data_IF_684382620743
#
_entry.id   IF_684382620743
#
_cell.length_a   1.000
_cell.length_b   1.000
_cell.length_c   1.000
_cell.angle_alpha   90.00
_cell.angle_beta   90.00
_cell.angle_gamma   90.00
#
_symmetry.space_group_name_H-M   'P 1'
#
loop_
_entity.id
_entity.type
_entity.pdbx_description
1 polymer ?
#
# COMPACT_ATOMS: atom_id res chain seq x y z
N UNK A 1 -4.93 -28.49 -2.17
CA UNK A 1 -6.15 -27.18 -2.10
C UNK A 1 -6.26 -27.09 -0.66
N UNK A 2 -6.82 -25.94 -0.04
CA UNK A 2 -7.33 -26.09 1.00
C UNK A 2 -8.68 -25.71 1.50
N UNK A 3 -9.82 -26.32 1.96
CA UNK A 3 -11.05 -26.47 1.81
C UNK A 3 -11.44 -25.07 2.41
N UNK A 4 -12.42 -24.12 2.10
CA UNK A 4 -12.89 -22.50 2.21
C UNK A 4 -13.77 -22.93 2.12
N UNK A 5 -14.67 -22.68 3.00
CA UNK A 5 -16.13 -22.48 3.22
C UNK A 5 -16.77 -21.20 2.64
N UNK A 6 -17.85 -20.70 2.00
CA UNK A 6 -18.57 -19.42 2.11
C UNK A 6 -18.78 -18.88 3.44
N UNK A 7 -18.60 -20.04 4.47
CA UNK A 7 -19.41 -19.11 6.06
C UNK A 7 -17.54 -18.51 6.27
N UNK A 8 -16.74 -19.15 5.96
CA UNK A 8 -14.91 -18.83 6.54
C UNK A 8 -15.03 -17.05 5.78
N UNK A 9 -15.36 -16.98 4.05
CA UNK A 9 -15.09 -15.93 3.67
C UNK A 9 -16.16 -14.55 4.43
N UNK A 10 -17.49 -15.25 4.67
CA UNK A 10 -18.50 -13.93 5.37
C UNK A 10 -18.05 -14.00 6.39
N UNK A 11 -17.55 -14.62 7.81
CA UNK A 11 -17.06 -15.05 9.06
C UNK A 11 -15.42 -13.67 8.79
N UNK A 12 -14.40 -13.83 8.14
CA UNK A 12 -13.88 -13.20 7.59
C UNK A 12 -13.97 -11.19 6.84
N UNK A 13 -15.14 -11.21 6.10
CA UNK A 13 -15.29 -10.34 5.56
C UNK A 13 -16.31 -9.46 6.73
N UNK A 14 -16.97 -10.17 7.93
CA UNK A 14 -17.51 -9.30 8.45
C UNK A 14 -16.20 -9.07 9.93
N UNK A 15 -15.45 -10.19 9.98
CA UNK A 15 -14.67 -9.43 11.41
C UNK A 15 -13.40 -8.05 10.46
N UNK A 16 -13.45 -8.06 9.40
CA UNK A 16 -12.54 -7.04 9.09
C UNK A 16 -13.17 -5.96 8.79
N UNK A 17 -14.51 -5.98 8.48
CA UNK A 17 -15.03 -4.66 8.80
C UNK A 17 -15.08 -3.81 9.82
N UNK A 18 -15.25 -4.72 10.97
CA UNK A 18 -14.99 -3.88 12.65
C UNK A 18 -13.72 -3.86 12.98
N UNK A 19 -12.52 -3.79 11.91
CA UNK A 19 -11.39 -3.69 12.35
C UNK A 19 -11.02 -2.07 11.74
N UNK A 20 -11.38 -2.04 10.28
CA UNK A 20 -11.14 -1.26 9.76
C UNK A 20 -12.48 -0.27 9.79
N UNK A 21 -12.39 0.78 10.44
CA UNK A 21 -13.13 2.16 10.77
C UNK A 21 -13.42 2.72 9.47
N UNK A 22 -14.96 3.41 9.23
CA UNK A 22 -15.30 3.95 8.68
C UNK A 22 -14.82 3.39 6.64
N UNK A 23 -14.76 2.31 6.71
CA UNK A 23 -15.00 1.69 5.18
C UNK A 23 -16.37 1.93 4.29
N UNK A 24 -16.28 2.41 2.97
CA UNK A 24 -17.12 2.66 2.53
C UNK A 24 -16.86 3.30 1.28
N UNK A 25 -18.08 4.09 0.24
CA UNK A 25 -18.07 4.02 -0.97
C UNK A 25 -17.01 5.88 -1.10
N UNK A 26 -16.26 6.32 0.07
CA UNK A 26 -15.46 7.45 -0.19
C UNK A 26 -14.33 6.58 -0.05
N UNK A 27 -13.70 5.40 -0.18
CA UNK A 27 -12.61 4.79 -0.52
C UNK A 27 -12.52 4.02 -2.03
N UNK A 28 -11.11 3.89 -2.14
CA UNK A 28 -10.89 3.40 -3.48
C UNK A 28 -9.71 2.07 -2.97
N UNK A 29 -9.85 0.92 -3.14
CA UNK A 29 -9.06 -0.23 -3.27
C UNK A 29 -8.29 -0.31 -4.91
N UNK A 30 -7.60 -0.63 -4.31
CA UNK A 30 -6.01 -1.54 -6.04
C UNK A 30 -6.15 -2.86 -5.77
N UNK A 31 -6.91 -3.51 -6.68
CA UNK A 31 -6.77 -4.84 -6.56
C UNK A 31 -5.45 -5.20 -7.11
N UNK A 32 -4.04 -5.75 -7.02
CA UNK A 32 -3.55 -5.96 -8.00
C UNK A 32 -2.80 -7.64 -7.33
N UNK A 33 -2.99 -8.26 -6.75
CA UNK A 33 -2.36 -9.21 -6.64
C UNK A 33 -3.28 -10.33 -7.35
N UNK A 34 -2.70 -11.66 -7.36
CA UNK A 34 -3.56 -12.71 -8.28
C UNK A 34 -4.40 -13.11 -7.33
N UNK A 35 -5.90 -13.44 -7.95
CA UNK A 35 -7.36 -13.74 -7.50
C UNK A 35 -6.82 -15.48 -6.77
N UNK A 36 -5.91 -15.97 -7.43
CA UNK A 36 -5.76 -17.18 -7.01
C UNK A 36 -5.21 -17.03 -5.49
N UNK A 37 -5.16 -15.99 -4.93
CA UNK A 37 -4.80 -16.08 -3.44
C UNK A 37 -5.57 -15.57 -2.60
N UNK A 38 -5.88 -16.58 -1.31
CA UNK A 38 -6.76 -16.16 -0.36
C UNK A 38 -6.93 -14.92 0.58
N UNK A 39 -5.51 -14.47 0.30
CA UNK A 39 -5.65 -12.59 0.66
C UNK A 39 -6.39 -11.64 -0.43
N UNK A 40 -6.38 -11.69 -1.40
CA UNK A 40 -7.22 -10.73 -2.34
C UNK A 40 -8.88 -11.28 -2.90
N UNK A 41 -9.09 -12.55 -2.56
CA UNK A 41 -10.14 -12.97 -2.53
C UNK A 41 -11.20 -12.43 -1.35
N UNK A 42 -10.46 -12.71 0.08
CA UNK A 42 -10.92 -12.09 1.04
C UNK A 42 -11.21 -10.56 1.17
N UNK A 43 -9.97 -10.12 0.82
CA UNK A 43 -10.30 -8.29 0.21
C UNK A 43 -11.06 -7.45 -0.15
N UNK A 44 -11.05 -8.44 -1.66
CA UNK A 44 -12.21 -8.42 -2.78
C UNK A 44 -13.95 -8.42 -2.00
N UNK A 45 -13.56 -9.53 -1.21
CA UNK A 45 -15.28 -9.33 -0.20
C UNK A 45 -15.61 -8.69 0.40
N UNK A 46 -14.69 -8.23 1.28
CA UNK A 46 -14.88 -6.88 2.45
C UNK A 46 -15.00 -5.90 1.30
N UNK A 47 -14.25 -5.59 0.42
CA UNK A 47 -14.79 -4.43 -0.40
C UNK A 47 -15.76 -4.26 -0.91
N UNK A 48 -16.24 -4.67 -1.62
CA UNK A 48 -17.90 -5.37 -2.00
C UNK A 48 -18.83 -5.53 -1.45
N UNK A 49 -18.47 -5.86 -0.17
CA UNK A 49 -19.16 -5.87 0.96
C UNK A 49 -19.69 -4.31 1.89
N UNK A 50 -18.74 -3.94 1.62
CA UNK A 50 -18.46 -2.31 2.21
C UNK A 50 -18.78 -1.24 1.30
N UNK A 51 -19.03 -1.12 -0.06
CA UNK A 51 -19.14 -0.79 -1.13
C UNK A 51 -18.26 0.20 -1.28
N UNK A 52 -17.21 -0.88 -1.26
CA UNK A 52 -16.00 0.02 -2.18
C UNK A 52 -15.49 0.45 -3.74
N UNK A 53 -15.20 1.31 -4.28
CA UNK A 53 -14.56 1.37 -5.31
C UNK A 53 -13.08 0.49 -5.71
N UNK A 54 -13.26 -0.93 -6.55
CA UNK A 54 -12.58 -1.51 -6.82
C UNK A 54 -11.86 -1.23 -8.25
N UNK A 55 -9.95 -1.02 -8.09
CA UNK A 55 -9.46 -0.82 -9.21
C UNK A 55 -8.76 -2.15 -9.60
N UNK A 56 -8.49 -2.57 -10.42
CA UNK A 56 -7.42 -3.56 -11.30
C UNK A 56 -6.19 -3.05 -11.44
N UNK A 57 -5.41 -3.92 -11.46
CA UNK A 57 -4.05 -3.32 -11.10
C UNK A 57 -3.13 -4.73 -11.71
N UNK A 58 -2.08 -4.42 -11.85
CA UNK A 58 -0.85 -5.43 -11.73
C UNK A 58 -0.11 -5.42 -10.72
N UNK A 59 0.90 -6.24 -10.39
CA UNK A 59 2.18 -5.86 -9.75
C UNK A 59 3.36 -5.45 -10.13
N UNK A 60 3.52 -5.43 -11.49
CA UNK A 60 4.50 -5.03 -12.28
C UNK A 60 4.24 -3.91 -12.95
N UNK A 61 2.66 -3.16 -12.57
CA UNK A 61 2.38 -1.73 -13.04
C UNK A 61 2.25 -1.09 -12.34
N UNK A 62 1.81 -1.35 -11.21
CA UNK A 62 1.93 -0.67 -9.69
C UNK A 62 2.46 0.88 -10.17
N UNK A 63 3.57 1.04 -9.95
CA UNK A 63 4.07 2.38 -9.83
C UNK A 63 4.81 2.49 -10.93
N UNK A 64 4.86 3.94 -11.27
CA UNK A 64 5.80 4.60 -12.68
C UNK A 64 7.11 3.73 -12.79
N UNK A 65 7.53 3.15 -11.83
CA UNK A 65 9.32 2.69 -12.23
C UNK A 65 9.51 0.81 -12.26
N UNK A 66 7.70 0.50 -12.61
CA UNK A 66 7.31 -0.84 -13.05
C UNK A 66 7.93 -1.40 -14.00
N UNK A 67 8.64 -2.63 -14.01
CA UNK A 67 9.00 -2.88 -15.29
C UNK A 67 8.18 -3.20 -16.55
N UNK A 68 6.66 -3.38 -16.26
CA UNK A 68 5.59 -3.22 -17.59
C UNK A 68 5.03 -2.15 -17.48
N UNK A 69 5.73 -1.24 -16.98
CA UNK A 69 4.89 0.29 -17.78
C UNK A 69 5.26 0.83 -19.10
N UNK A 70 4.95 1.39 -19.66
CA UNK A 70 5.55 1.90 -21.20
C UNK A 70 7.08 3.26 -20.16
N UNK A 71 8.16 3.34 -20.62
CA UNK A 71 8.28 4.41 -20.54
C UNK A 71 7.92 5.42 -20.63
N UNK A 72 7.28 6.86 -20.09
CA UNK A 72 6.70 7.76 -19.92
C UNK A 72 5.15 7.63 -19.22
N UNK A 73 4.82 6.62 -19.26
CA UNK A 73 3.34 6.46 -18.68
C UNK A 73 3.20 6.05 -17.44
N UNK A 74 2.38 6.76 -16.52
CA UNK A 74 1.99 6.96 -15.22
C UNK A 74 1.11 5.39 -14.76
N UNK A 75 2.11 5.18 -13.65
CA UNK A 75 1.59 3.58 -13.25
C UNK A 75 -0.01 3.08 -12.17
N UNK A 76 -0.64 2.66 -12.19
CA UNK A 76 -1.91 2.30 -11.72
C UNK A 76 -2.13 3.02 -10.41
N UNK A 77 -1.38 3.03 -9.09
CA UNK A 77 -1.21 3.80 -8.18
C UNK A 77 -1.07 5.27 -8.41
N UNK A 78 -0.80 6.48 -9.37
CA UNK A 78 -0.25 7.14 -9.81
C UNK A 78 -1.74 8.13 -10.52
N UNK A 79 -2.45 6.77 -11.12
CA UNK A 79 -3.45 7.56 -11.89
C UNK A 79 -5.27 6.97 -11.11
N UNK A 80 -4.99 6.00 -9.90
CA UNK A 80 -6.22 5.51 -9.72
C UNK A 80 -6.03 6.16 -8.14
N UNK A 81 -5.76 6.62 -7.97
CA UNK A 81 -4.70 7.37 -6.39
C UNK A 81 -5.91 6.45 -4.88
N UNK A 82 -5.41 5.02 -4.82
CA UNK A 82 -6.29 4.31 -4.00
C UNK A 82 -6.10 4.92 -2.90
N UNK A 83 -7.32 4.77 -1.99
CA UNK A 83 -7.26 5.09 -0.72
C UNK A 83 -6.78 3.62 0.32
N UNK A 84 -7.18 2.32 -0.36
CA UNK A 84 -6.43 1.31 0.50
C UNK A 84 -5.66 0.22 -0.50
N UNK A 85 -5.00 -0.31 -0.34
CA UNK A 85 -4.04 -1.41 -0.73
C UNK A 85 -3.75 -2.37 0.48
N UNK A 86 -3.70 -3.87 -0.07
CA UNK A 86 -3.17 -5.17 0.79
C UNK A 86 -1.75 -4.58 0.47
N UNK A 87 -1.36 -5.00 1.78
CA UNK A 87 0.44 -4.87 1.12
C UNK A 87 0.97 -6.16 1.63
N UNK A 88 1.50 -6.85 1.24
CA UNK A 88 2.69 -7.73 1.51
C UNK A 88 4.30 -7.05 1.81
N UNK A 89 5.25 -8.17 2.25
CA UNK A 89 6.31 -7.30 2.54
C UNK A 89 7.12 -7.41 1.67
N UNK A 90 7.29 -8.30 0.41
CA UNK A 90 8.00 -8.11 -0.70
C UNK A 90 7.37 -6.62 -1.31
N UNK A 91 6.34 -6.60 -1.35
CA UNK A 91 5.33 -5.14 -2.25
C UNK A 91 5.58 -3.78 -1.41
N UNK A 92 5.92 -4.04 -0.32
CA UNK A 92 6.66 -2.95 0.22
C UNK A 92 8.57 -2.66 0.27
N UNK A 93 8.71 -4.18 -0.08
CA UNK A 93 10.20 -3.64 -0.56
C UNK A 93 10.51 -3.03 -1.49
N UNK A 94 9.65 -3.48 -2.59
CA UNK A 94 9.62 -3.02 -3.86
C UNK A 94 9.33 -1.74 -4.05
N UNK A 95 8.43 -1.35 -3.11
CA UNK A 95 8.24 0.40 -2.76
C UNK A 95 8.82 0.88 -2.40
N UNK A 96 9.78 0.35 -1.30
CA UNK A 96 10.96 1.64 -0.80
C UNK A 96 12.05 1.66 -1.59
N UNK A 97 12.24 0.29 -2.72
CA UNK A 97 13.25 0.36 -3.55
C UNK A 97 13.04 1.33 -4.62
N UNK A 98 12.02 1.68 -4.93
CA UNK A 98 11.58 3.13 -6.07
C UNK A 98 11.36 4.09 -5.56
N UNK A 99 11.16 4.32 -4.22
CA UNK A 99 11.62 5.58 -3.30
C UNK A 99 12.84 5.90 -2.85
N UNK A 100 13.66 4.91 -3.16
CA UNK A 100 14.93 5.21 -2.72
C UNK A 100 15.52 5.53 -4.02
N UNK A 101 15.36 4.60 -5.09
CA UNK A 101 16.00 4.77 -6.27
C UNK A 101 15.44 6.48 -6.99
N UNK A 102 14.34 6.78 -6.85
CA UNK A 102 13.91 8.18 -7.19
C UNK A 102 14.37 9.38 -6.12
N UNK A 103 14.94 9.16 -5.13
CA UNK A 103 15.26 10.13 -4.47
C UNK A 103 17.27 9.88 -4.73
N UNK A 104 17.76 9.12 -4.86
CA UNK A 104 18.74 8.57 -5.66
C UNK A 104 19.04 9.60 -6.88
N UNK A 105 17.78 9.24 -7.76
CA UNK A 105 17.93 10.08 -9.49
C UNK A 105 17.82 11.58 -8.83
N UNK A 106 17.12 11.99 -8.17
CA UNK A 106 17.02 13.70 -7.51
C UNK A 106 18.29 14.25 -7.05
N UNK A 107 19.19 12.96 -6.71
CA UNK A 107 20.69 13.91 -6.01
C UNK A 107 20.77 14.98 -5.04
N UNK A 108 21.39 15.76 -4.86
CA UNK A 108 22.52 16.78 -4.08
C UNK A 108 21.92 17.19 -2.95
N UNK A 109 20.76 17.98 -2.68
CA UNK A 109 20.15 18.61 -1.32
C UNK A 109 19.29 18.16 -1.27
N UNK A 110 18.22 17.62 -2.21
CA UNK A 110 16.89 16.89 -2.10
C UNK A 110 17.96 15.33 -1.57
N UNK A 111 18.15 14.23 -1.43
CA UNK A 111 18.77 13.38 -1.19
C UNK A 111 19.13 13.63 0.46
N UNK A 112 20.34 14.69 0.51
CA UNK A 112 20.36 14.78 1.71
C UNK A 112 19.15 15.22 2.74
N UNK A 113 18.81 16.11 2.62
CA UNK A 113 17.21 16.47 3.83
C UNK A 113 16.43 15.06 3.45
N UNK A 114 16.28 14.31 2.44
CA UNK A 114 15.27 13.31 2.91
C UNK A 114 16.20 11.97 4.32
N UNK A 115 17.66 12.13 3.61
CA UNK A 115 18.34 11.51 4.79
C UNK A 115 18.48 11.53 5.86
N UNK A 116 18.31 12.94 6.50
CA UNK A 116 18.09 13.51 7.78
C UNK A 116 17.05 13.49 8.21
N UNK A 117 15.56 13.77 7.82
CA UNK A 117 13.86 13.46 7.99
C UNK A 117 14.17 12.09 8.35
N UNK A 118 14.67 11.69 7.61
CA UNK A 118 14.69 9.66 7.42
C UNK A 118 15.06 9.44 8.76
N UNK A 119 16.43 9.49 9.14
CA UNK A 119 17.47 9.08 10.41
C UNK A 119 16.71 9.97 11.66
N UNK A 120 15.92 10.96 11.32
CA UNK A 120 15.25 11.15 12.88
C UNK A 120 13.64 10.97 12.83
N UNK A 121 13.16 10.58 11.88
CA UNK A 121 12.00 9.67 12.71
C UNK A 121 12.14 8.23 12.56
N UNK A 122 13.28 7.93 12.22
CA UNK A 122 13.98 6.24 12.59
C UNK A 122 14.18 6.39 14.25
N UNK A 123 14.73 7.92 14.38
CA UNK A 123 15.51 7.74 15.84
C UNK A 123 13.97 7.68 16.92
N UNK A 124 13.50 8.27 16.44
CA UNK A 124 11.82 8.34 16.84
C UNK A 124 11.10 7.66 17.36
N UNK A 125 10.76 6.34 16.18
CA UNK A 125 10.54 5.07 16.23
C UNK A 125 10.76 3.98 17.48
N UNK A 126 12.61 4.63 17.37
CA UNK A 126 13.33 3.46 17.88
C UNK A 126 13.61 4.03 19.69
N UNK A 127 12.54 4.78 20.26
CA UNK A 127 12.24 5.61 21.07
C UNK A 127 13.60 6.22 21.56
N UNK A 128 14.23 7.19 20.98
CA UNK A 128 14.50 8.09 20.74
C UNK A 128 14.49 9.24 21.61
N UNK A 129 14.92 9.59 22.75
CA UNK A 129 14.25 11.01 23.01
C UNK A 129 14.59 12.58 22.16
N UNK A 130 15.20 12.53 21.19
CA UNK A 130 15.71 13.68 20.58
C UNK A 130 14.83 13.37 19.10
N UNK A 131 14.37 12.13 18.91
CA UNK A 131 13.65 12.09 17.51
C UNK A 131 12.15 12.77 18.28
N UNK A 132 12.06 12.35 19.04
CA UNK A 132 10.09 12.39 19.80
C UNK A 132 9.93 14.32 19.94
N UNK A 133 11.26 14.87 20.07
CA UNK A 133 10.61 16.52 20.28
C UNK A 133 10.38 17.39 18.76
N UNK A 134 9.81 16.67 17.94
CA UNK A 134 9.19 16.94 16.38
C UNK A 134 7.74 17.78 17.02
N UNK A 135 7.44 19.02 16.59
CA UNK A 135 6.24 19.66 16.44
C UNK A 135 5.09 18.85 15.43
N UNK A 136 4.98 17.69 15.52
CA UNK A 136 4.13 17.27 14.66
C UNK A 136 2.84 17.18 15.27
N UNK A 137 1.89 17.92 14.96
CA UNK A 137 0.16 17.79 15.79
C UNK A 137 -0.38 17.19 14.56
#
# INVERSE_FOLDING_TARGET
GVMITHGNIVATTAAVMTVIPNLGSKDVYLAYLPLAHVFEMAAESVMLAAGVAIGYGSPMTLTDTSNKVKKGTKGDVTVLKPTLLTAVPAIIDRIRDGVVKKVEEKGGLAKNLFQIAYKRRLAAVKGSWLGAWGLEK
#
